data_IF_693540474988
#
_entry.id   IF_693540474988
#
_cell.length_a   1.000
_cell.length_b   1.000
_cell.length_c   1.000
_cell.angle_alpha   90.00
_cell.angle_beta   90.00
_cell.angle_gamma   90.00
#
_symmetry.space_group_name_H-M   'P 1'
#
loop_
_entity.id
_entity.type
_entity.pdbx_description
1 polymer ?
#
# COMPACT_ATOMS: atom_id res chain seq x y z
N UNK A 1 19.11 -11.39 41.17
CA UNK A 1 18.54 -11.66 40.36
C UNK A 1 17.49 -12.96 40.53
N UNK A 2 18.15 -14.23 41.38
CA UNK A 2 17.26 -15.16 42.14
C UNK A 2 15.55 -14.47 42.56
N UNK A 3 16.04 -13.30 43.32
CA UNK A 3 14.83 -12.48 44.47
C UNK A 3 13.21 -11.97 43.41
N UNK A 4 14.18 -11.25 42.35
CA UNK A 4 13.02 -10.49 41.81
C UNK A 4 12.48 -11.67 40.57
N UNK A 5 12.92 -12.72 40.21
CA UNK A 5 12.46 -14.01 40.06
C UNK A 5 11.27 -15.08 40.76
N UNK A 6 11.98 -14.97 41.99
CA UNK A 6 10.89 -15.46 42.75
C UNK A 6 9.90 -14.38 43.16
N UNK A 7 10.09 -13.18 43.50
CA UNK A 7 8.61 -12.64 43.64
C UNK A 7 7.89 -12.28 42.75
N UNK A 8 8.36 -12.40 41.44
CA UNK A 8 7.13 -12.48 39.88
C UNK A 8 6.41 -13.84 39.99
N UNK A 9 7.38 -15.27 40.35
CA UNK A 9 6.53 -16.63 40.63
C UNK A 9 5.58 -16.67 41.44
N UNK A 10 5.74 -15.76 42.82
CA UNK A 10 5.11 -15.54 44.19
C UNK A 10 3.91 -14.78 43.38
N UNK A 11 3.88 -14.05 42.77
CA UNK A 11 2.68 -12.81 42.10
C UNK A 11 1.81 -13.61 40.92
N UNK A 12 2.47 -14.39 40.48
CA UNK A 12 1.88 -15.08 39.05
C UNK A 12 0.36 -16.00 40.06
N UNK A 13 0.92 -16.42 40.70
CA UNK A 13 0.16 -17.43 41.55
C UNK A 13 -0.92 -16.56 42.51
N UNK A 14 -0.26 -15.26 42.89
CA UNK A 14 -0.76 -14.77 44.10
C UNK A 14 -2.76 -14.30 43.81
N UNK A 15 -3.37 -14.18 43.19
CA UNK A 15 -4.61 -14.71 43.15
C UNK A 15 -5.20 -15.99 43.77
N UNK A 16 -4.67 -16.65 43.52
CA UNK A 16 -5.34 -18.30 44.02
C UNK A 16 -4.70 -18.60 45.74
N UNK A 17 -3.30 -17.80 45.92
CA UNK A 17 -2.88 -18.10 47.13
C UNK A 17 -3.37 -17.22 48.03
N UNK A 18 -4.15 -16.13 47.79
CA UNK A 18 -4.69 -15.20 48.31
C UNK A 18 -3.30 -13.88 48.70
N UNK A 19 -2.67 -14.11 47.57
CA UNK A 19 -1.34 -12.98 48.61
C UNK A 19 -1.67 -11.52 48.04
N UNK A 20 -1.90 -10.40 49.00
CA UNK A 20 -1.89 -9.19 49.02
C UNK A 20 -0.53 -7.95 48.72
N UNK A 21 -0.24 -7.83 47.51
CA UNK A 21 0.96 -7.37 46.84
C UNK A 21 0.16 -6.00 46.44
N UNK A 22 0.40 -5.09 47.04
CA UNK A 22 0.53 -3.22 46.51
C UNK A 22 1.66 -2.73 46.67
N UNK A 23 1.30 -1.10 46.02
CA UNK A 23 2.11 -0.25 45.78
C UNK A 23 3.19 0.05 46.70
N UNK A 24 2.90 0.45 47.89
CA UNK A 24 3.45 -0.05 49.00
C UNK A 24 4.54 -0.91 49.53
N UNK A 25 3.88 -2.16 49.26
CA UNK A 25 4.63 -2.94 49.52
C UNK A 25 5.97 -3.36 48.29
N UNK A 26 5.68 -2.90 47.29
CA UNK A 26 6.75 -2.92 46.37
C UNK A 26 7.63 -2.02 46.24
N UNK A 27 7.34 -0.72 47.02
CA UNK A 27 8.40 0.63 47.51
C UNK A 27 8.99 -0.47 48.53
N UNK A 28 8.59 -0.99 49.83
CA UNK A 28 9.00 -1.07 50.99
C UNK A 28 10.25 -2.04 50.34
N UNK A 29 9.83 -2.70 49.77
CA UNK A 29 10.77 -4.10 48.80
C UNK A 29 11.88 -3.02 48.39
N UNK A 30 11.62 -2.40 47.45
CA UNK A 30 12.93 -2.12 46.80
C UNK A 30 13.72 -0.83 47.81
N UNK A 31 13.06 0.09 48.71
CA UNK A 31 14.04 0.65 49.92
C UNK A 31 14.78 -0.57 50.59
N UNK A 32 14.42 -1.53 51.23
CA UNK A 32 15.22 -2.52 51.94
C UNK A 32 16.37 -3.55 50.73
N UNK A 33 16.23 -3.50 49.83
CA UNK A 33 17.02 -4.05 48.55
C UNK A 33 17.78 -2.87 48.12
N UNK A 34 17.83 -1.11 48.33
CA UNK A 34 18.89 -0.84 47.36
C UNK A 34 18.01 -0.48 45.86
N UNK A 35 17.07 -1.04 45.41
CA UNK A 35 16.74 -0.87 44.17
C UNK A 35 16.61 0.58 43.65
N UNK A 36 17.15 1.15 42.63
CA UNK A 36 16.20 2.13 42.15
C UNK A 36 15.16 2.22 41.40
N UNK A 37 14.26 3.37 42.16
CA UNK A 37 13.36 3.40 41.82
C UNK A 37 12.23 3.46 40.26
N UNK A 38 13.58 3.71 39.74
CA UNK A 38 13.13 4.16 37.79
C UNK A 38 14.49 3.44 37.55
N UNK A 39 14.24 2.05 36.56
CA UNK A 39 15.42 1.60 35.51
C UNK A 39 15.39 2.54 34.42
N UNK A 40 16.74 2.91 33.61
CA UNK A 40 16.72 2.96 32.27
C UNK A 40 16.45 2.02 31.60
N UNK A 41 15.25 2.91 30.20
CA UNK A 41 14.69 1.74 29.61
C UNK A 41 15.72 0.95 28.84
N UNK A 42 15.56 -0.55 28.56
CA UNK A 42 16.98 -1.27 27.61
C UNK A 42 17.03 -0.54 26.45
N UNK A 43 18.33 -0.14 25.59
CA UNK A 43 18.68 -0.07 24.27
C UNK A 43 17.78 -0.66 23.48
N UNK A 44 17.86 -1.90 23.40
CA UNK A 44 16.49 -2.73 22.48
C UNK A 44 15.47 -2.44 22.50
N UNK A 45 15.01 -1.67 23.24
CA UNK A 45 13.57 -1.20 22.93
C UNK A 45 13.26 -0.09 22.25
N UNK A 46 14.51 0.63 22.14
CA UNK A 46 14.32 1.76 20.83
C UNK A 46 14.52 1.13 19.39
N UNK A 47 13.47 1.76 18.90
CA UNK A 47 13.88 1.45 16.96
C UNK A 47 15.29 0.85 16.54
N UNK A 48 15.47 0.00 15.50
CA UNK A 48 16.70 -0.09 15.16
C UNK A 48 17.47 1.38 14.65
N UNK A 49 16.47 1.73 13.59
CA UNK A 49 17.12 3.12 13.66
C UNK A 49 17.59 4.49 13.57
N UNK A 50 17.36 4.33 15.60
CA UNK A 50 16.93 4.98 16.24
C UNK A 50 17.74 5.56 17.35
N UNK A 51 18.84 4.11 17.46
CA UNK A 51 19.32 3.98 18.66
C UNK A 51 21.23 4.39 18.46
N UNK A 52 20.92 5.13 19.17
CA UNK A 52 22.72 5.56 18.90
C UNK A 52 24.09 5.26 19.95
N UNK A 53 23.07 4.38 20.64
CA UNK A 53 23.95 3.69 21.66
C UNK A 53 23.52 2.27 21.71
N UNK A 54 24.31 1.37 22.31
CA UNK A 54 24.01 -0.05 23.00
C UNK A 54 24.94 -0.65 23.66
N UNK A 55 24.43 -1.76 24.34
CA UNK A 55 25.55 -2.24 25.37
C UNK A 55 25.85 -3.92 24.64
N UNK A 56 27.30 -4.21 24.46
CA UNK A 56 27.54 -5.08 23.67
C UNK A 56 27.48 -6.52 24.63
N UNK A 57 27.71 -6.39 25.54
CA UNK A 57 28.02 -7.25 27.02
C UNK A 57 26.14 -7.63 27.43
N UNK A 58 25.15 -7.09 26.11
CA UNK A 58 23.50 -7.39 26.79
C UNK A 58 23.65 -8.16 25.31
N UNK A 59 23.39 -9.26 25.41
CA UNK A 59 22.51 -10.35 24.12
C UNK A 59 21.98 -9.55 22.90
N UNK A 60 21.04 -9.11 23.64
CA UNK A 60 19.48 -8.72 23.13
C UNK A 60 20.13 -7.84 22.41
N UNK A 61 20.53 -6.35 23.02
CA UNK A 61 21.32 -5.26 22.36
C UNK A 61 22.38 -5.65 21.18
N UNK A 62 23.33 -6.83 21.11
CA UNK A 62 24.24 -7.52 20.42
C UNK A 62 23.21 -7.72 19.39
N UNK A 63 22.51 -8.67 19.41
CA UNK A 63 22.06 -9.76 18.08
C UNK A 63 21.16 -8.43 17.50
N UNK A 64 20.49 -7.64 18.11
CA UNK A 64 19.42 -6.11 17.33
C UNK A 64 20.14 -5.32 16.39
N UNK A 65 21.33 -4.89 17.36
CA UNK A 65 22.01 -3.53 16.74
C UNK A 65 23.33 -3.85 16.23
N UNK A 66 23.95 -5.06 16.59
CA UNK A 66 25.42 -5.44 15.54
C UNK A 66 24.89 -6.24 14.46
N UNK A 67 23.97 -7.38 15.03
CA UNK A 67 23.51 -8.24 14.00
C UNK A 67 22.37 -7.64 12.94
N UNK A 68 21.12 -7.71 13.69
CA UNK A 68 19.68 -7.77 12.57
C UNK A 68 20.12 -5.92 11.87
N UNK A 69 20.74 -5.04 12.69
CA UNK A 69 21.06 -3.69 11.76
C UNK A 69 21.67 -4.07 10.70
N UNK A 70 22.70 -4.54 10.80
CA UNK A 70 23.53 -4.88 9.24
C UNK A 70 22.81 -5.48 8.41
N UNK A 71 22.42 -6.83 8.93
CA UNK A 71 21.95 -7.64 7.97
C UNK A 71 20.63 -6.93 7.28
N UNK A 72 19.82 -6.29 7.88
CA UNK A 72 18.56 -5.50 7.62
C UNK A 72 19.12 -4.24 6.75
N UNK A 73 19.95 -3.72 6.99
CA UNK A 73 20.81 -2.56 5.76
C UNK A 73 21.45 -2.81 4.53
N UNK A 74 21.78 -4.56 4.17
CA UNK A 74 22.32 -4.70 3.30
C UNK A 74 20.96 -5.31 2.52
N UNK A 75 20.13 -6.22 3.41
CA UNK A 75 18.96 -6.35 2.59
C UNK A 75 18.46 -4.97 1.63
N UNK A 76 18.15 -3.82 2.49
CA UNK A 76 17.81 -3.07 2.16
C UNK A 76 18.58 -2.37 0.67
N UNK A 77 19.65 -2.28 0.68
CA UNK A 77 20.76 -1.89 -0.13
C UNK A 77 20.55 -3.10 -1.46
N UNK A 78 20.72 -4.53 -1.52
CA UNK A 78 20.41 -5.24 -2.63
C UNK A 78 18.87 -5.43 -3.25
N UNK A 79 17.69 -4.80 -2.17
CA UNK A 79 16.15 -4.54 -3.13
C UNK A 79 16.48 -3.23 -3.60
N UNK A 80 17.51 -1.99 -3.09
CA UNK A 80 17.38 -0.94 -4.04
C UNK A 80 18.10 -0.98 -5.42
N UNK A 81 19.39 -1.88 -5.03
CA UNK A 81 20.07 -2.02 -6.18
C UNK A 81 19.50 -2.81 -7.01
N UNK A 82 18.56 -3.99 -7.04
CA UNK A 82 17.91 -4.95 -8.27
C UNK A 82 17.10 -4.15 -8.76
N UNK A 83 16.07 -2.78 -7.56
CA UNK A 83 14.53 -2.47 -7.89
C UNK A 83 15.24 -0.85 -8.96
N UNK A 84 16.43 -0.52 -8.69
CA UNK A 84 16.58 0.93 -9.22
C UNK A 84 16.29 0.95 -10.85
N UNK A 85 16.53 -0.25 -11.72
CA UNK A 85 16.34 -0.29 -13.05
C UNK A 85 14.79 -0.45 -13.36
N UNK A 86 14.19 -1.00 -12.70
CA UNK A 86 12.84 -1.25 -12.97
C UNK A 86 12.00 -0.44 -13.40
N UNK A 87 11.79 -0.59 -14.65
CA UNK A 87 10.64 0.68 -15.45
C UNK A 87 9.65 0.50 -14.92
N UNK A 88 8.58 1.76 -14.35
CA UNK A 88 7.68 1.97 -13.84
C UNK A 88 6.24 2.05 -14.89
N UNK A 89 6.70 2.13 -16.08
CA UNK A 89 5.91 2.52 -17.36
C UNK A 89 5.83 0.95 -18.41
N UNK A 90 4.54 1.29 -17.94
CA UNK A 90 3.55 -0.14 -18.58
C UNK A 90 2.74 0.19 -19.79
N UNK A 91 3.32 0.24 -21.27
CA UNK A 91 2.52 0.39 -22.55
C UNK A 91 1.28 -0.08 -22.66
N UNK A 92 1.12 -1.07 -21.89
CA UNK A 92 -0.16 -2.07 -21.64
C UNK A 92 -1.64 -1.10 -21.01
N UNK A 93 -1.23 -0.27 -20.35
CA UNK A 93 -1.89 0.71 -19.20
C UNK A 93 -2.04 2.04 -19.73
N UNK A 94 -1.15 2.83 -20.93
CA UNK A 94 -1.50 3.70 -21.46
C UNK A 94 -2.07 3.61 -22.96
N UNK A 95 -1.56 2.68 -23.63
CA UNK A 95 -1.85 2.49 -24.89
C UNK A 95 -3.45 2.95 -25.63
N UNK A 96 -4.22 2.17 -24.58
CA UNK A 96 -5.71 3.33 -24.97
C UNK A 96 -6.02 4.49 -25.02
N UNK A 97 -5.13 4.97 -24.12
CA UNK A 97 -5.71 6.57 -24.02
C UNK A 97 -4.38 7.05 -25.39
N UNK A 98 -3.28 6.55 -25.21
CA UNK A 98 -2.22 7.38 -26.43
C UNK A 98 -2.61 6.95 -27.45
N UNK A 99 -3.17 5.77 -28.32
CA UNK A 99 -3.62 5.01 -29.42
C UNK A 99 -4.85 6.19 -29.67
N UNK A 100 -5.99 6.06 -28.87
CA UNK A 100 -6.98 7.18 -29.39
C UNK A 100 -6.13 8.88 -29.30
N UNK A 101 -5.65 9.28 -28.45
CA UNK A 101 -5.30 10.50 -28.72
C UNK A 101 -4.77 10.84 -30.14
N UNK A 102 -3.62 9.78 -30.61
CA UNK A 102 -2.76 10.08 -31.56
C UNK A 102 -3.64 10.09 -32.89
N UNK A 103 -4.72 9.02 -32.91
CA UNK A 103 -5.93 8.78 -33.93
C UNK A 103 -6.49 9.88 -33.87
N UNK A 104 -7.01 10.56 -33.26
CA UNK A 104 -8.08 11.69 -33.09
C UNK A 104 -7.29 13.02 -33.34
N UNK A 105 -6.08 13.20 -33.15
CA UNK A 105 -4.97 14.01 -33.47
C UNK A 105 -5.48 14.63 -34.90
N UNK A 106 -4.92 13.12 -35.56
CA UNK A 106 -5.06 12.72 -37.31
C UNK A 106 -6.54 12.75 -37.61
N UNK A 107 -7.68 12.94 -36.64
CA UNK A 107 -9.24 13.17 -37.05
C UNK A 107 -9.34 14.42 -37.23
N UNK A 108 -10.65 14.69 -37.72
CA UNK A 108 -11.74 16.25 -37.54
C UNK A 108 -12.40 16.69 -36.41
N UNK A 109 -12.47 15.51 -36.03
CA UNK A 109 -13.74 15.54 -34.96
C UNK A 109 -13.13 16.04 -33.34
N UNK A 110 -13.58 17.75 -33.63
CA UNK A 110 -12.94 18.64 -32.52
C UNK A 110 -14.21 18.35 -31.21
N UNK A 111 -15.33 17.72 -31.37
CA UNK A 111 -15.58 17.26 -29.94
C UNK A 111 -15.10 15.83 -29.57
N UNK A 112 -14.92 14.93 -29.98
CA UNK A 112 -13.98 14.07 -28.95
C UNK A 112 -12.79 14.41 -28.86
N UNK A 113 -12.09 15.04 -29.07
CA UNK A 113 -10.60 16.03 -28.79
C UNK A 113 -11.01 16.89 -27.52
N UNK A 114 -12.58 17.75 -27.52
CA UNK A 114 -12.88 18.16 -26.58
C UNK A 114 -12.55 17.66 -25.08
N UNK A 115 -13.77 16.31 -25.54
CA UNK A 115 -14.05 15.46 -24.13
C UNK A 115 -12.80 15.00 -23.97
N UNK A 116 -11.73 14.41 -24.57
CA UNK A 116 -10.25 14.13 -24.37
C UNK A 116 -9.84 14.86 -22.96
N UNK A 117 -9.59 15.95 -23.44
CA UNK A 117 -9.46 17.31 -22.74
C UNK A 117 -10.04 17.52 -21.10
N UNK A 118 -11.21 17.56 -21.41
CA UNK A 118 -12.23 17.72 -20.63
C UNK A 118 -11.90 16.43 -19.11
N UNK A 119 -11.33 15.05 -19.77
CA UNK A 119 -11.06 13.82 -18.49
C UNK A 119 -9.75 14.75 -18.24
N UNK A 120 -9.06 14.61 -19.19
CA UNK A 120 -8.03 14.77 -18.70
C UNK A 120 -7.83 15.98 -17.33
N UNK A 121 -8.39 17.42 -17.85
CA UNK A 121 -8.53 18.03 -17.00
C UNK A 121 -9.10 17.62 -15.44
N UNK A 122 -10.08 16.69 -15.76
CA UNK A 122 -10.76 16.56 -14.08
C UNK A 122 -9.84 15.77 -13.88
N UNK A 123 -8.96 14.73 -14.45
CA UNK A 123 -8.32 13.56 -13.40
C UNK A 123 -7.22 14.61 -13.07
N UNK A 124 -6.80 15.48 -14.02
CA UNK A 124 -5.70 16.65 -12.88
C UNK A 124 -6.26 17.38 -11.71
N UNK A 125 -7.29 18.01 -11.95
CA UNK A 125 -8.13 18.78 -11.02
C UNK A 125 -8.04 17.57 -9.58
N UNK A 126 -8.56 16.10 -9.77
CA UNK A 126 -8.78 15.12 -8.60
C UNK A 126 -7.61 15.23 -7.81
N UNK A 127 -6.26 14.93 -8.92
CA UNK A 127 -5.28 14.54 -8.05
C UNK A 127 -4.84 15.83 -7.17
N UNK A 128 -4.93 17.14 -7.94
CA UNK A 128 -4.47 18.60 -7.03
C UNK A 128 -5.24 18.41 -5.75
N UNK A 129 -6.81 18.02 -5.54
CA UNK A 129 -7.73 18.12 -4.51
C UNK A 129 -7.13 17.28 -3.80
N UNK A 130 -6.53 15.83 -4.24
CA UNK A 130 -6.03 14.51 -3.00
C UNK A 130 -4.57 15.20 -2.20
N UNK A 131 -4.09 15.65 -3.38
CA UNK A 131 -2.60 16.43 -2.61
C UNK A 131 -2.87 17.61 -1.54
N UNK A 132 -3.72 18.40 -2.16
CA UNK A 132 -4.33 19.39 -0.66
C UNK A 132 -4.96 18.89 0.30
N UNK A 133 -5.79 17.94 -0.17
CA UNK A 133 -6.58 16.98 1.44
C UNK A 133 -5.06 16.72 2.04
N UNK A 134 -4.45 15.74 1.72
CA UNK A 134 -3.17 15.14 2.39
C UNK A 134 -2.11 15.91 2.68
N UNK A 135 -2.40 17.00 2.34
CA UNK A 135 -1.05 18.24 2.50
C UNK A 135 -1.27 18.84 4.17
N UNK A 136 -3.25 19.12 4.62
CA UNK A 136 -3.57 19.62 5.43
C UNK A 136 -4.11 18.89 6.37
N UNK A 137 -3.81 17.23 6.40
CA UNK A 137 -4.73 16.53 7.44
C UNK A 137 -3.18 15.76 7.84
N UNK A 138 -2.06 16.58 7.93
CA UNK A 138 -1.00 15.91 8.91
C UNK A 138 -0.17 14.82 7.97
N UNK A 139 -0.58 14.00 7.52
CA UNK A 139 0.00 12.46 6.56
C UNK A 139 -0.45 11.66 7.36
N UNK A 140 -1.06 11.98 8.34
CA UNK A 140 -1.20 10.77 9.12
C UNK A 140 -2.30 9.09 8.42
N UNK A 141 -1.75 8.70 9.13
CA UNK A 141 -2.31 6.45 8.35
C UNK A 141 -3.82 6.71 8.74
N UNK A 142 -4.09 7.41 9.88
CA UNK A 142 -5.73 6.99 10.10
C UNK A 142 -7.11 7.55 9.47
N UNK A 143 -6.71 8.20 8.57
CA UNK A 143 -7.89 8.65 7.56
C UNK A 143 -7.42 8.89 6.07
N UNK A 144 -6.25 7.27 5.92
CA UNK A 144 -6.06 7.51 4.91
C UNK A 144 -7.36 6.81 3.78
N UNK A 145 -7.69 5.26 4.00
CA UNK A 145 -8.87 5.03 3.34
C UNK A 145 -9.99 5.83 3.08
N UNK A 146 -10.49 6.70 4.44
CA UNK A 146 -11.56 7.50 3.86
C UNK A 146 -11.20 8.71 2.74
N UNK A 147 -9.82 8.99 3.32
CA UNK A 147 -9.51 9.78 1.93
C UNK A 147 -9.43 9.30 0.08
N UNK A 148 -9.52 7.94 0.46
CA UNK A 148 -9.18 7.32 -1.26
C UNK A 148 -10.58 6.92 -1.31
N UNK A 149 -11.36 6.83 -0.28
CA UNK A 149 -13.09 6.10 -0.95
C UNK A 149 -13.55 7.44 -1.47
N UNK A 150 -13.59 9.02 -0.69
CA UNK A 150 -13.77 10.02 -1.07
C UNK A 150 -13.30 10.69 -2.48
N UNK A 151 -12.46 9.98 -2.66
CA UNK A 151 -11.58 10.30 -4.22
C UNK A 151 -12.31 9.31 -5.19
N UNK A 152 -12.14 8.10 -4.64
CA UNK A 152 -12.77 7.27 -5.60
C UNK A 152 -14.25 7.65 -5.76
N UNK A 153 -14.98 8.16 -4.87
CA UNK A 153 -16.34 8.29 -5.83
C UNK A 153 -16.37 9.83 -5.92
N UNK A 154 -15.49 10.78 -6.26
CA UNK A 154 -14.97 11.87 -6.80
C UNK A 154 -14.73 10.79 -8.65
N UNK A 155 -13.76 10.03 -8.49
CA UNK A 155 -13.06 9.66 -9.73
C UNK A 155 -14.84 9.21 -10.53
N UNK A 156 -15.46 8.12 -9.82
CA UNK A 156 -16.76 7.79 -10.21
C UNK A 156 -17.47 8.19 -11.40
N UNK A 157 -17.73 10.09 -10.52
CA UNK A 157 -18.55 11.10 -10.88
C UNK A 157 -18.01 11.64 -12.23
N UNK A 158 -16.65 11.34 -13.00
CA UNK A 158 -15.97 11.57 -13.92
C UNK A 158 -16.66 11.08 -15.11
N UNK A 159 -18.19 11.73 -15.52
CA UNK A 159 -18.51 11.05 -16.95
C UNK A 159 -18.14 12.30 -18.21
N UNK A 160 -18.30 11.29 -19.60
CA UNK A 160 -18.18 12.64 -20.82
C UNK A 160 -19.22 13.47 -20.64
N UNK A 161 -19.33 14.57 -20.77
CA UNK A 161 -19.92 15.77 -21.31
C UNK A 161 -21.53 16.14 -22.36
N UNK A 162 -20.81 15.30 -23.58
CA UNK A 162 -21.29 15.69 -24.49
C UNK A 162 -21.88 14.37 -24.93
N UNK A 163 -22.57 13.73 -24.50
CA UNK A 163 -23.23 12.22 -24.45
C UNK A 163 -24.09 12.06 -26.07
N UNK A 164 -24.08 13.42 -26.47
CA UNK A 164 -25.33 13.43 -27.45
C UNK A 164 -24.44 13.08 -28.97
N UNK A 165 -23.13 13.06 -28.59
CA UNK A 165 -21.96 12.70 -30.11
C UNK A 165 -22.11 11.12 -30.15
N UNK A 166 -22.24 10.35 -31.56
CA UNK A 166 -22.23 9.18 -31.40
C UNK A 166 -21.13 8.90 -30.92
N UNK A 167 -19.78 8.95 -31.07
CA UNK A 167 -19.10 8.39 -30.55
C UNK A 167 -18.52 8.16 -29.17
N UNK A 168 -19.17 9.16 -28.55
CA UNK A 168 -18.70 9.78 -26.93
C UNK A 168 -20.16 8.50 -26.15
N UNK A 169 -21.40 8.61 -26.90
CA UNK A 169 -22.69 7.69 -26.26
C UNK A 169 -21.97 6.60 -26.81
N UNK A 170 -21.34 5.83 -27.58
CA UNK A 170 -20.91 4.70 -27.83
C UNK A 170 -19.60 4.17 -26.81
N UNK A 171 -18.98 5.23 -25.58
CA UNK A 171 -18.32 5.05 -24.55
C UNK A 171 -18.29 4.39 -23.39
N UNK A 172 -19.97 4.81 -23.14
CA UNK A 172 -21.00 4.15 -22.27
C UNK A 172 -21.46 3.23 -22.62
N UNK A 173 -21.34 2.56 -24.02
CA UNK A 173 -21.98 1.00 -24.01
C UNK A 173 -21.24 -0.06 -22.77
N UNK A 174 -22.15 -0.68 -22.33
CA UNK A 174 -21.62 -1.84 -21.78
C UNK A 174 -22.04 -3.16 -22.57
N UNK A 175 -21.14 -3.65 -22.98
CA UNK A 175 -21.06 -4.94 -23.77
C UNK A 175 -21.52 -6.18 -22.93
N UNK A 176 -21.28 -6.14 -21.71
CA UNK A 176 -21.40 -7.39 -20.71
C UNK A 176 -22.41 -6.46 -19.60
N UNK A 177 -23.17 -7.19 -19.05
CA UNK A 177 -23.88 -6.51 -17.74
C UNK A 177 -23.20 -6.42 -16.42
N UNK A 178 -21.58 -6.89 -16.52
CA UNK A 178 -20.92 -6.52 -15.01
C UNK A 178 -19.54 -5.85 -15.57
N UNK A 179 -19.98 -6.05 -17.19
CA UNK A 179 -18.26 -5.72 -17.54
C UNK A 179 -17.42 -3.86 -17.48
N UNK A 180 -16.77 -3.43 -17.72
CA UNK A 180 -16.56 -2.32 -17.86
C UNK A 180 -16.97 -1.31 -19.45
N UNK A 181 -17.18 -0.58 -18.93
CA UNK A 181 -17.83 0.14 -20.25
C UNK A 181 -16.32 0.54 -20.86
N UNK A 182 -16.06 1.14 -22.40
CA UNK A 182 -15.16 1.53 -22.73
C UNK A 182 -14.54 3.03 -22.49
N UNK A 183 -14.96 3.83 -21.33
CA UNK A 183 -15.09 5.00 -20.42
C UNK A 183 -14.52 5.06 -19.17
N UNK A 184 -14.77 3.73 -19.10
CA UNK A 184 -14.14 3.46 -17.38
C UNK A 184 -12.58 2.80 -17.96
N UNK A 185 -12.82 2.19 -19.30
CA UNK A 185 -10.59 1.83 -19.57
C UNK A 185 -10.28 3.32 -20.29
N UNK A 186 -11.17 3.77 -20.81
CA UNK A 186 -10.21 4.97 -21.42
C UNK A 186 -9.69 5.81 -20.09
N UNK A 187 -10.67 6.35 -19.05
CA UNK A 187 -10.36 7.51 -18.23
C UNK A 187 -8.94 6.37 -17.00
N UNK A 188 -9.40 5.12 -16.85
CA UNK A 188 -8.25 4.55 -16.36
C UNK A 188 -6.68 4.59 -17.12
N UNK A 189 -7.04 4.47 -18.32
CA UNK A 189 -5.51 4.93 -19.19
C UNK A 189 -4.91 6.27 -19.18
N UNK A 190 -6.34 7.11 -19.25
CA UNK A 190 -6.02 8.50 -18.90
C UNK A 190 -5.16 8.65 -17.36
N UNK A 191 -5.68 8.17 -16.92
CA UNK A 191 -5.14 8.40 -15.16
C UNK A 191 -3.70 7.82 -15.23
N UNK A 192 -3.47 7.14 -15.80
CA UNK A 192 -2.15 6.14 -15.88
C UNK A 192 -1.30 7.41 -16.51
N UNK A 193 -1.39 7.53 -18.02
CA UNK A 193 -1.26 8.48 -18.95
C UNK A 193 -0.71 9.79 -18.11
N UNK A 194 -1.67 10.28 -17.55
CA UNK A 194 -1.22 11.92 -17.73
C UNK A 194 -0.57 12.40 -16.56
N UNK A 195 -0.82 11.11 -15.09
CA UNK A 195 -0.42 11.44 -13.69
C UNK A 195 0.54 10.38 -13.32
N UNK A 196 0.97 9.11 -13.72
CA UNK A 196 1.84 8.86 -13.38
C UNK A 196 3.50 9.29 -12.75
N UNK A 197 3.47 9.69 -11.86
CA UNK A 197 4.75 10.22 -11.05
C UNK A 197 4.80 8.86 -9.92
N UNK A 198 5.65 8.02 -10.15
CA UNK A 198 6.56 7.59 -8.86
C UNK A 198 5.64 7.46 -7.57
N UNK A 199 5.48 8.72 -6.83
CA UNK A 199 4.81 8.64 -5.80
C UNK A 199 3.34 8.86 -5.80
N UNK A 200 2.94 9.17 -6.66
CA UNK A 200 1.16 8.76 -7.24
C UNK A 200 0.56 7.21 -7.51
N UNK A 201 2.03 6.08 -7.46
CA UNK A 201 1.11 5.12 -7.88
C UNK A 201 0.45 3.99 -7.22
N UNK A 202 0.57 4.15 -5.78
CA UNK A 202 -0.61 3.78 -4.82
C UNK A 202 -2.11 4.40 -4.85
N UNK A 203 -2.08 5.65 -5.15
CA UNK A 203 -3.46 6.53 -5.36
C UNK A 203 -3.97 5.76 -6.23
N UNK A 204 -3.00 5.99 -7.00
CA UNK A 204 -4.08 5.90 -9.02
C UNK A 204 -4.36 3.93 -9.11
N UNK A 205 -3.68 3.19 -8.65
CA UNK A 205 -3.64 1.89 -8.48
C UNK A 205 -5.16 1.41 -7.61
N UNK A 206 -5.53 2.22 -6.38
CA UNK A 206 -6.46 2.29 -5.44
C UNK A 206 -7.60 2.70 -6.42
N UNK A 207 -7.61 3.65 -7.27
CA UNK A 207 -8.91 4.06 -8.31
C UNK A 207 -9.39 3.32 -9.05
N UNK A 208 -7.93 2.85 -9.95
CA UNK A 208 -8.41 2.28 -11.10
C UNK A 208 -7.79 1.35 -11.33
N UNK A 209 -7.53 0.20 -9.93
CA UNK A 209 -6.88 -0.96 -10.18
C UNK A 209 -7.49 -2.38 -10.75
N UNK A 210 -8.51 -1.95 -10.64
CA UNK A 210 -9.72 -3.56 -11.49
C UNK A 210 -9.41 -3.11 -12.91
N UNK A 211 -9.53 -1.55 -13.84
CA UNK A 211 -9.43 -1.63 -14.88
C UNK A 211 -8.09 -1.57 -15.52
N UNK A 212 -7.11 -1.67 -14.65
CA UNK A 212 -5.33 -1.92 -14.98
C UNK A 212 -5.25 -3.41 -15.21
N UNK A 213 -5.98 -3.99 -14.28
CA UNK A 213 -5.84 -5.65 -14.23
C UNK A 213 -6.25 -6.05 -15.58
N UNK A 214 -8.09 -5.49 -15.89
CA UNK A 214 -8.33 -6.28 -16.85
C UNK A 214 -8.04 -5.49 -18.50
N UNK A 215 -7.47 -4.80 -18.64
CA UNK A 215 -6.55 -4.11 -19.43
C UNK A 215 -4.93 -4.68 -19.75
N UNK A 216 -4.53 -4.98 -18.67
CA UNK A 216 -3.25 -5.92 -18.40
C UNK A 216 -3.64 -7.08 -18.43
N UNK A 217 -4.41 -7.95 -17.99
CA UNK A 217 -4.42 -9.49 -18.26
C UNK A 217 -4.71 -9.66 -19.78
N UNK A 218 -5.88 -8.81 -20.59
CA UNK A 218 -6.29 -8.95 -22.00
C UNK A 218 -4.94 -8.54 -22.99
N UNK A 219 -4.75 -8.06 -22.36
CA UNK A 219 -3.13 -7.46 -23.21
C UNK A 219 -2.08 -8.44 -23.20
N UNK A 220 -1.87 -8.86 -22.09
CA UNK A 220 -0.52 -10.28 -21.99
C UNK A 220 -0.98 -11.80 -22.49
N UNK A 221 -2.22 -12.49 -22.61
CA UNK A 221 -2.49 -13.58 -23.04
C UNK A 221 -4.05 -13.59 -23.23
N UNK A 222 -4.07 -14.25 -24.99
CA UNK A 222 -5.14 -14.18 -25.17
C UNK A 222 -6.16 -15.42 -24.27
N UNK A 223 -5.24 -16.31 -23.73
CA UNK A 223 -6.28 -17.27 -23.07
C UNK A 223 -6.64 -16.77 -21.85
N UNK A 224 -6.47 -15.42 -21.70
CA UNK A 224 -7.14 -15.17 -20.16
C UNK A 224 -8.49 -15.51 -19.90
N UNK A 225 -8.74 -15.95 -18.49
CA UNK A 225 -10.37 -16.30 -17.83
C UNK A 225 -10.44 -15.34 -16.89
N UNK A 226 -11.93 -15.30 -16.78
CA UNK A 226 -12.27 -14.20 -15.44
C UNK A 226 -13.13 -15.04 -14.64
N UNK A 227 -12.43 -14.81 -13.89
CA UNK A 227 -12.94 -15.61 -12.55
C UNK A 227 -13.76 -14.52 -11.50
N UNK A 228 -15.22 -15.45 -11.05
CA UNK A 228 -15.95 -14.78 -10.13
C UNK A 228 -15.19 -14.56 -9.01
N UNK A 229 -15.83 -13.46 -7.88
CA UNK A 229 -14.83 -13.10 -6.64
C UNK A 229 -15.00 -14.05 -5.93
N UNK A 230 -16.37 -15.12 -5.90
CA UNK A 230 -16.40 -16.39 -5.02
C UNK A 230 -15.62 -17.69 -5.28
N UNK A 231 -15.32 -17.47 -6.77
CA UNK A 231 -14.70 -18.80 -7.26
C UNK A 231 -13.08 -18.27 -6.63
N UNK A 232 -12.09 -16.92 -6.90
CA UNK A 232 -11.16 -16.67 -6.64
C UNK A 232 -10.54 -16.50 -5.42
N UNK A 233 -11.75 -16.46 -4.69
CA UNK A 233 -11.69 -16.35 -3.06
C UNK A 233 -11.02 -18.14 -2.69
N UNK A 234 -11.53 -19.00 -3.61
CA UNK A 234 -11.32 -20.79 -2.88
C UNK A 234 -10.19 -20.88 -4.14
N UNK A 235 -9.72 -20.32 -4.71
CA UNK A 235 -8.18 -21.04 -5.50
C UNK A 235 -7.33 -20.42 -4.69
N UNK A 236 -6.29 -21.56 -4.83
CA UNK A 236 -4.93 -21.38 -4.05
C UNK A 236 -3.53 -21.55 -5.25
N UNK A 237 -2.38 -20.74 -4.69
CA UNK A 237 -1.82 -21.21 -5.47
C UNK A 237 -0.95 -22.30 -5.16
N UNK A 238 -0.79 -22.72 -6.32
CA UNK A 238 -0.30 -24.61 -6.71
C UNK A 238 1.08 -24.35 -6.38
N UNK A 239 1.56 -24.76 -4.94
CA UNK A 239 3.20 -24.85 -4.88
C UNK A 239 4.00 -25.57 -5.91
N UNK A 240 5.04 -24.55 -6.96
CA UNK A 240 5.77 -25.69 -7.40
C UNK A 240 6.31 -26.80 -7.03
N UNK A 241 6.09 -27.77 -8.12
CA UNK A 241 6.70 -29.08 -7.17
C UNK A 241 8.09 -28.80 -7.32
N UNK A 242 8.79 -28.80 -6.24
CA UNK A 242 10.22 -29.00 -6.85
C UNK A 242 10.74 -29.90 -6.45
N UNK A 243 11.28 -30.18 -7.98
CA UNK A 243 11.86 -31.64 -8.40
C UNK A 243 12.93 -31.32 -7.30
N UNK A 244 13.48 -32.19 -6.34
CA UNK A 244 14.45 -32.62 -5.29
C UNK A 244 15.40 -32.89 -6.16
N UNK A 245 16.45 -31.53 -6.86
CA UNK A 245 17.80 -31.61 -6.61
C UNK A 245 18.67 -32.30 -5.35
N UNK A 246 18.38 -33.64 -4.68
CA UNK A 246 19.10 -33.65 -3.61
C UNK A 246 20.71 -34.08 -3.78
N UNK A 247 21.78 -33.77 -2.89
CA UNK A 247 22.60 -32.67 -3.23
C UNK A 247 23.66 -34.47 -3.58
#
# INVERSE_FOLDING_TARGET
MALLSDLRDCLVDGPKNGYRFTKKDWYSFLNRREYPWKLNEPAYKQPIEKATWYKEGNIIDYVKFAVMRESLQNFKNEVHVRLQFVTSKDEHLSGLYTDWYDSWLRGEDDEVIKELWHLAGNLITLVSDWKKRRSKNGGGTERYDDDIEQAYLEYQQITPSNTSHPVVASWMDRPVSNGFTTWDLLKASALYTKIVDQKMSHFIFSLAGREFLFMKALSVDPNTQFVTSDIMSRLKVKRPRTTGSKP
#
